data_IF_837668319858
#
_entry.id   IF_837668319858
#
_cell.length_a   1.000
_cell.length_b   1.000
_cell.length_c   1.000
_cell.angle_alpha   90.00
_cell.angle_beta   90.00
_cell.angle_gamma   90.00
#
_symmetry.space_group_name_H-M   'P 1'
#
loop_
_entity.id
_entity.type
_entity.pdbx_description
1 polymer ?
#
# COMPACT_ATOMS: atom_id res chain seq x y z
N UNK A 1 0.50 11.12 -0.19
CA UNK A 1 1.76 10.33 -0.94
C UNK A 1 1.90 8.81 -1.54
N UNK A 2 1.37 7.72 -0.46
CA UNK A 2 0.61 6.78 -1.20
C UNK A 2 -0.41 6.42 -1.85
N UNK A 3 -1.12 7.25 -1.49
CA UNK A 3 -2.61 7.17 -2.05
C UNK A 3 -3.05 7.85 -3.26
N UNK A 4 -1.79 8.68 -3.28
CA UNK A 4 -1.33 9.61 -4.54
C UNK A 4 -0.62 8.94 -5.46
N UNK A 5 0.52 8.23 -5.32
CA UNK A 5 0.72 7.64 -5.90
C UNK A 5 0.42 6.50 -6.78
N UNK A 6 -0.42 5.57 -6.39
CA UNK A 6 -0.72 3.97 -6.23
C UNK A 6 -1.24 4.36 -7.14
N UNK A 7 -0.93 3.12 -8.04
CA UNK A 7 -1.49 3.05 -9.44
C UNK A 7 -2.66 1.89 -9.58
N UNK A 8 -3.66 1.94 -9.78
CA UNK A 8 -4.49 0.71 -9.41
C UNK A 8 -4.99 0.12 -10.86
N UNK A 9 -4.42 0.53 -11.87
CA UNK A 9 -4.57 0.20 -13.04
C UNK A 9 -3.32 -0.32 -13.79
N UNK A 10 -3.00 -1.23 -14.18
CA UNK A 10 -1.64 -1.62 -15.19
C UNK A 10 -1.69 -1.26 -16.63
N UNK A 11 -2.09 -0.27 -16.64
CA UNK A 11 -1.96 0.52 -17.94
C UNK A 11 -0.39 0.70 -18.87
N UNK A 12 0.09 0.87 -19.54
CA UNK A 12 1.42 1.66 -19.60
C UNK A 12 1.64 2.62 -19.67
N UNK A 13 0.45 3.75 -20.22
CA UNK A 13 0.27 4.62 -20.99
C UNK A 13 0.39 5.94 -19.80
N UNK A 14 0.09 5.22 -18.46
CA UNK A 14 -0.10 6.58 -17.62
C UNK A 14 -0.72 7.64 -17.73
N UNK A 15 -2.18 7.54 -19.04
CA UNK A 15 -2.51 8.22 -18.58
C UNK A 15 -4.24 7.92 -17.69
N UNK A 16 -4.87 8.72 -16.88
CA UNK A 16 -6.28 8.15 -16.37
C UNK A 16 -6.80 7.86 -16.91
N UNK A 17 -6.90 6.58 -16.83
CA UNK A 17 -7.85 5.19 -18.12
C UNK A 17 -9.25 5.32 -17.56
N UNK A 18 -9.53 6.40 -18.76
CA UNK A 18 -10.73 6.37 -19.14
C UNK A 18 -11.26 5.24 -20.20
N UNK A 19 -10.03 4.31 -19.82
CA UNK A 19 -10.83 2.91 -21.12
C UNK A 19 -11.93 1.88 -20.24
N UNK A 20 -13.08 2.15 -20.99
CA UNK A 20 -14.07 1.17 -20.31
C UNK A 20 -14.19 -0.36 -20.21
N UNK A 21 -12.66 -0.57 -20.20
CA UNK A 21 -12.59 -2.14 -20.08
C UNK A 21 -11.56 -2.61 -18.78
N UNK A 22 -10.70 -1.34 -18.55
CA UNK A 22 -10.00 -1.56 -17.10
C UNK A 22 -10.72 -1.54 -15.80
N UNK A 23 -10.56 -2.54 -15.34
CA UNK A 23 -11.73 -2.63 -14.08
C UNK A 23 -10.46 -1.62 -13.23
N UNK A 24 -11.19 -0.89 -12.10
CA UNK A 24 -9.88 -0.73 -11.41
C UNK A 24 -9.42 -1.40 -10.26
N UNK A 25 -8.48 -1.16 -9.36
CA UNK A 25 -8.19 -2.00 -8.23
C UNK A 25 -9.09 -2.01 -7.22
N UNK A 26 -8.97 -2.22 -5.98
CA UNK A 26 -9.53 -2.22 -4.74
C UNK A 26 -8.30 -1.57 -3.70
N UNK A 27 -8.89 -0.49 -2.49
CA UNK A 27 -8.40 0.07 -2.00
C UNK A 27 -9.48 -0.71 -0.81
N UNK A 28 -9.06 -1.23 0.27
CA UNK A 28 -9.33 -1.94 0.86
C UNK A 28 -8.42 -1.22 2.75
N UNK A 29 -9.12 -1.54 4.00
CA UNK A 29 -8.65 -1.37 4.98
C UNK A 29 -9.54 -1.51 6.13
N UNK A 30 -9.14 -1.29 7.33
CA UNK A 30 -9.71 -2.04 8.36
C UNK A 30 -10.61 -0.81 8.59
N UNK A 31 -12.02 -0.71 9.86
CA UNK A 31 -12.36 0.40 10.50
C UNK A 31 -11.80 0.95 11.52
N UNK A 32 -10.52 0.30 12.20
CA UNK A 32 -9.81 0.55 13.36
C UNK A 32 -8.18 1.21 12.79
N UNK A 33 -8.36 1.99 11.28
CA UNK A 33 -7.13 2.77 11.17
C UNK A 33 -7.39 4.27 11.58
N UNK A 34 -5.95 4.81 11.50
CA UNK A 34 -5.60 6.61 12.01
C UNK A 34 -6.54 7.08 11.09
N UNK A 35 -6.72 8.68 11.23
CA UNK A 35 -7.33 9.29 10.47
C UNK A 35 -6.54 9.78 8.93
N UNK A 36 -5.89 9.52 8.87
CA UNK A 36 -4.48 9.87 7.81
C UNK A 36 -5.33 8.16 6.71
N UNK A 37 -5.18 7.34 7.38
CA UNK A 37 -5.65 6.07 5.95
C UNK A 37 -7.61 6.58 5.88
N UNK A 38 -7.90 7.33 6.44
CA UNK A 38 -9.30 7.36 6.37
C UNK A 38 -9.27 8.47 5.23
N UNK A 39 -8.42 9.57 5.66
CA UNK A 39 -8.69 10.49 4.78
C UNK A 39 -7.57 9.82 2.98
N UNK A 40 -7.35 9.10 3.15
CA UNK A 40 -6.75 8.16 1.66
C UNK A 40 -7.94 8.12 0.64
N UNK A 41 -8.95 7.74 1.04
CA UNK A 41 -10.47 7.20 0.61
C UNK A 41 -10.69 8.55 -0.56
N UNK A 42 -10.81 9.37 -0.22
CA UNK A 42 -11.19 10.40 -1.06
C UNK A 42 -10.24 10.60 -2.47
N UNK A 43 -8.70 10.38 -2.30
CA UNK A 43 -7.80 10.56 -2.94
C UNK A 43 -7.61 9.12 -3.76
N UNK A 44 -7.82 7.77 -3.15
CA UNK A 44 -7.95 7.20 -3.75
C UNK A 44 -9.29 6.47 -5.09
N UNK A 45 -10.69 7.26 -4.57
CA UNK A 45 -11.88 7.38 -5.40
C UNK A 45 -11.87 8.03 -6.78
N UNK A 46 -10.81 9.44 -6.05
CA UNK A 46 -10.16 10.17 -7.87
C UNK A 46 -9.80 9.63 -8.97
N UNK A 47 -8.62 7.87 -8.25
CA UNK A 47 -7.98 7.29 -9.01
C UNK A 47 -8.73 6.28 -9.26
N UNK A 48 -9.89 6.18 -9.46
CA UNK A 48 -10.94 5.27 -10.40
C UNK A 48 -10.96 3.91 -9.09
N UNK A 49 -10.22 3.63 -7.86
CA UNK A 49 -10.20 2.81 -7.06
C UNK A 49 -11.82 2.07 -6.34
N UNK A 50 -11.96 1.17 -5.75
CA UNK A 50 -13.06 0.81 -5.47
C UNK A 50 -12.71 1.17 -4.09
N UNK A 51 -13.46 1.55 -3.28
CA UNK A 51 -13.06 1.86 -1.65
C UNK A 51 -13.75 0.82 -0.69
N UNK A 52 -13.17 0.06 0.16
CA UNK A 52 -13.80 -1.21 0.64
C UNK A 52 -13.35 -1.06 2.48
N UNK A 53 -14.13 -0.35 3.37
CA UNK A 53 -13.86 -0.91 5.02
C UNK A 53 -14.77 -2.26 5.56
N UNK A 54 -13.62 -2.44 6.10
CA UNK A 54 -13.59 -4.13 6.73
C UNK A 54 -14.13 -4.27 8.33
N UNK A 55 -15.21 -4.60 8.52
CA UNK A 55 -14.89 -4.33 10.09
C UNK A 55 -13.90 -5.34 10.80
N UNK A 56 -13.85 -5.56 12.28
CA UNK A 56 -13.11 -6.05 12.97
C UNK A 56 -13.28 -7.66 12.95
N UNK A 57 -14.86 -8.39 12.82
CA UNK A 57 -15.14 -9.33 12.85
C UNK A 57 -14.53 -9.85 11.19
N UNK A 58 -15.28 -9.33 10.32
CA UNK A 58 -15.30 -9.62 8.80
C UNK A 58 -13.84 -10.04 8.44
N UNK A 59 -12.50 -9.01 9.53
CA UNK A 59 -11.14 -9.01 8.51
C UNK A 59 -10.68 -10.53 9.26
N UNK A 60 -10.82 -10.56 10.42
CA UNK A 60 -10.21 -12.03 10.87
C UNK A 60 -11.02 -13.20 10.34
N UNK A 61 -12.48 -12.92 9.74
CA UNK A 61 -12.96 -14.27 9.19
C UNK A 61 -12.04 -14.22 7.63
N UNK A 62 -11.71 -13.14 6.85
CA UNK A 62 -11.50 -13.20 5.38
C UNK A 62 -9.92 -13.87 5.89
N UNK A 63 -9.40 -12.90 6.63
CA UNK A 63 -8.02 -13.16 6.90
C UNK A 63 -7.48 -14.08 7.69
N UNK A 64 -7.99 -14.78 8.26
CA UNK A 64 -7.52 -16.04 9.13
C UNK A 64 -7.68 -17.40 8.33
N UNK A 65 -8.66 -17.45 7.62
CA UNK A 65 -8.71 -18.55 6.96
C UNK A 65 -7.91 -18.88 6.02
N UNK A 66 -6.97 -19.56 5.68
CA UNK A 66 -5.93 -20.76 4.64
C UNK A 66 -6.29 -20.00 3.11
N UNK A 67 -5.96 -19.37 2.95
CA UNK A 67 -6.69 -19.39 0.87
C UNK A 67 -6.86 -19.90 0.18
N UNK A 68 -7.50 -21.19 0.30
CA UNK A 68 -7.72 -22.24 -0.99
C UNK A 68 -7.89 -21.58 -2.35
N UNK A 69 -7.80 -20.80 -2.95
CA UNK A 69 -7.55 -19.97 -4.07
C UNK A 69 -5.98 -20.01 -4.60
N UNK A 70 -5.75 -21.48 -5.25
CA UNK A 70 -4.45 -21.18 -5.91
C UNK A 70 -4.87 -20.64 -7.24
N UNK A 71 -4.07 -19.15 -7.18
CA UNK A 71 -3.88 -18.21 -8.05
C UNK A 71 -3.17 -19.05 -9.13
N UNK A 72 -3.56 -19.17 -10.55
CA UNK A 72 -2.63 -19.57 -11.74
C UNK A 72 -1.87 -18.02 -12.18
N UNK A 73 -0.11 -18.64 -11.87
CA UNK A 73 0.23 -17.72 -12.18
C UNK A 73 0.48 -17.04 -13.83
N UNK A 74 -0.32 -17.73 -14.56
CA UNK A 74 -0.31 -17.14 -15.46
C UNK A 74 -1.34 -16.48 -16.20
N UNK A 75 -1.96 -15.58 -15.27
CA UNK A 75 -3.78 -14.82 -15.39
C UNK A 75 -2.73 -13.60 -15.59
N UNK A 76 -2.80 -12.51 -16.81
CA UNK A 76 -2.11 -11.00 -17.10
C UNK A 76 -3.28 -10.37 -15.86
N UNK A 77 -2.61 -9.82 -15.25
CA UNK A 77 -3.18 -9.17 -13.81
C UNK A 77 -3.20 -7.72 -14.67
N UNK A 78 -4.48 -7.59 -14.27
CA UNK A 78 -5.08 -5.93 -14.84
C UNK A 78 -5.53 -5.31 -14.34
N UNK A 79 -4.80 -4.96 -12.81
CA UNK A 79 -5.10 -4.07 -11.55
C UNK A 79 -4.27 -4.59 -10.53
N UNK A 80 -4.15 -3.28 -9.87
CA UNK A 80 -3.83 -3.58 -8.27
C UNK A 80 -4.90 -2.74 -7.20
N UNK A 81 -4.48 -4.06 -6.42
CA UNK A 81 -5.00 -3.19 -5.52
C UNK A 81 -3.90 -2.94 -3.75
N UNK A 82 -5.01 -2.31 -3.09
CA UNK A 82 -3.64 -2.15 -1.80
C UNK A 82 -4.62 -2.19 -0.51
N UNK A 83 -3.96 -3.00 0.29
CA UNK A 83 -4.72 -3.19 1.94
C UNK A 83 -3.80 -2.57 2.40
N UNK A 84 -4.58 -1.98 3.44
CA UNK A 84 -4.05 -0.85 4.53
C UNK A 84 -4.95 -1.20 5.90
N UNK A 85 -3.56 -1.45 6.79
CA UNK A 85 -4.31 -2.00 8.31
C UNK A 85 -2.86 -1.84 9.35
N UNK A 86 -3.37 -0.56 10.83
CA UNK A 86 -2.41 -0.37 11.54
C UNK A 86 -2.33 -1.78 11.90
N UNK A 87 -0.76 -2.01 12.47
CA UNK A 87 -0.69 -3.02 13.13
C UNK A 87 -0.88 -3.30 14.65
N UNK A 88 -1.16 -1.93 15.51
CA UNK A 88 -1.55 -1.44 16.41
C UNK A 88 -2.46 -0.70 16.73
N UNK A 89 -3.79 -0.48 17.04
CA UNK A 89 -4.88 0.74 16.98
C UNK A 89 -4.24 1.64 17.73
N UNK A 90 -4.23 2.83 17.83
CA UNK A 90 -4.08 3.96 18.33
C UNK A 90 -5.18 4.19 19.64
N UNK A 91 -6.16 3.68 19.10
CA UNK A 91 -6.99 4.09 20.59
C UNK A 91 -7.44 3.11 21.71
N UNK A 92 -7.11 1.83 20.81
CA UNK A 92 -7.42 0.99 21.80
C UNK A 92 -6.44 -0.30 22.28
N UNK A 93 -5.22 0.10 21.19
CA UNK A 93 -3.98 -0.38 21.65
C UNK A 93 -4.22 -2.38 21.34
N UNK A 94 -5.24 -2.51 20.48
CA UNK A 94 -5.13 -4.20 20.11
C UNK A 94 -4.53 -4.28 18.68
N UNK A 95 -3.41 -4.81 18.78
CA UNK A 95 -2.72 -5.43 18.08
C UNK A 95 -3.12 -6.44 16.75
N UNK A 96 -2.96 -6.10 15.52
CA UNK A 96 -3.46 -6.61 14.36
C UNK A 96 -2.34 -7.84 14.13
N UNK A 97 -2.54 -9.60 13.82
CA UNK A 97 -1.91 -10.17 13.44
C UNK A 97 -1.44 -9.86 12.01
N UNK A 98 0.52 -9.84 12.14
CA UNK A 98 1.46 -9.38 11.08
C UNK A 98 1.36 -10.44 9.98
N UNK A 99 0.70 -11.85 10.22
CA UNK A 99 0.38 -12.99 9.08
C UNK A 99 -0.69 -12.32 8.22
N UNK A 100 -1.52 -11.36 8.21
CA UNK A 100 -1.77 -10.64 7.06
C UNK A 100 -1.56 -10.15 6.21
N UNK A 101 -0.48 -9.52 5.99
CA UNK A 101 0.32 -9.57 5.04
C UNK A 101 0.33 -10.60 4.18
N UNK A 102 1.16 -11.79 5.04
CA UNK A 102 1.44 -12.86 3.71
C UNK A 102 -0.08 -13.37 3.64
N UNK A 103 -1.57 -13.28 4.34
CA UNK A 103 -2.87 -13.60 3.92
C UNK A 103 -2.98 -12.92 2.31
N UNK A 104 -2.88 -11.77 2.76
CA UNK A 104 -3.43 -10.96 1.48
C UNK A 104 -2.50 -10.90 0.32
N UNK A 105 -1.45 -11.15 0.18
CA UNK A 105 -0.16 -11.31 -0.81
C UNK A 105 -0.62 -13.10 -1.48
N UNK A 106 -1.27 -13.62 -0.65
CA UNK A 106 -1.89 -14.93 -0.76
C UNK A 106 -3.45 -15.31 -1.83
N UNK A 107 -3.52 -13.90 -1.67
CA UNK A 107 -5.37 -13.75 -2.11
C UNK A 107 -6.20 -13.37 -1.17
N UNK A 108 -6.01 -13.76 -0.17
CA UNK A 108 -7.39 -13.77 1.29
C UNK A 108 -8.15 -12.88 0.34
N UNK A 109 -8.15 -11.45 -0.53
CA UNK A 109 -8.80 -10.59 -0.10
C UNK A 109 -9.03 -10.45 -1.46
N UNK A 110 -9.15 -11.58 -2.07
CA UNK A 110 -9.66 -11.54 -3.47
C UNK A 110 -11.15 -11.70 -3.54
N UNK A 111 -11.77 -11.96 -3.09
CA UNK A 111 -13.16 -12.60 -2.57
C UNK A 111 -13.80 -10.94 -2.95
N UNK A 112 -13.79 -10.05 -2.56
CA UNK A 112 -13.66 -8.43 -2.56
C UNK A 112 -13.63 -7.93 -4.12
N UNK A 113 -12.67 -8.59 -4.83
CA UNK A 113 -12.24 -7.98 -6.09
C UNK A 113 -13.26 -8.55 -7.20
N UNK A 114 -13.81 -7.50 -7.97
CA UNK A 114 -14.63 -7.71 -8.80
C UNK A 114 -14.30 -8.76 -10.20
N UNK A 115 -12.96 -8.79 -10.12
CA UNK A 115 -12.40 -9.73 -11.17
C UNK A 115 -10.94 -10.07 -10.22
N UNK A 116 -10.70 -11.30 -10.68
CA UNK A 116 -10.05 -12.26 -10.07
C UNK A 116 -8.65 -12.25 -10.09
N UNK A 117 -8.01 -11.16 -10.98
CA UNK A 117 -6.50 -11.24 -11.67
C UNK A 117 -6.16 -9.48 -10.84
N UNK A 118 -6.30 -9.40 -9.89
CA UNK A 118 -5.64 -8.22 -9.03
C UNK A 118 -4.42 -8.40 -8.49
N UNK A 119 -3.07 -7.87 -8.61
CA UNK A 119 -2.31 -8.09 -7.55
C UNK A 119 -2.32 -6.76 -6.26
N UNK A 120 -2.23 -7.54 -5.12
CA UNK A 120 -2.29 -7.54 -4.12
C UNK A 120 -0.88 -6.29 -3.40
N UNK A 121 -0.89 -5.51 -2.91
CA UNK A 121 -0.13 -4.84 -2.05
C UNK A 121 -0.57 -4.28 -0.40
N UNK A 122 0.52 -4.35 0.31
CA UNK A 122 0.46 -4.24 1.83
C UNK A 122 1.21 -3.20 2.36
N UNK A 123 -0.09 -1.83 2.89
CA UNK A 123 0.74 -0.67 3.21
C UNK A 123 0.25 -1.16 5.05
N UNK A 124 1.61 -1.53 6.10
CA UNK A 124 1.39 -1.18 7.21
C UNK A 124 1.75 0.07 8.17
N UNK A 125 0.30 0.44 8.09
CA UNK A 125 0.57 1.29 9.39
C UNK A 125 1.19 0.61 10.71
N UNK A 126 2.60 1.35 10.88
CA UNK A 126 3.34 0.42 12.06
C UNK A 126 3.67 2.15 13.07
N UNK A 127 3.06 3.01 13.03
CA UNK A 127 3.47 4.18 13.96
C UNK A 127 3.20 3.50 15.53
N UNK A 128 2.24 3.34 15.94
CA UNK A 128 2.10 2.99 16.85
C UNK A 128 2.48 1.57 17.23
N UNK A 129 2.10 0.73 16.76
CA UNK A 129 3.51 -0.92 16.96
C UNK A 129 4.69 -0.69 16.91
N UNK A 130 5.80 0.03 15.91
CA UNK A 130 7.02 -0.39 16.42
C UNK A 130 7.54 0.94 17.67
N UNK A 131 6.40 1.65 18.26
CA UNK A 131 7.47 2.11 19.16
C UNK A 131 7.59 1.09 20.74
N UNK A 132 6.79 0.27 20.60
CA UNK A 132 7.21 -0.88 21.82
C UNK A 132 7.06 -2.20 21.62
N UNK A 133 7.00 -2.86 19.98
CA UNK A 133 7.24 -4.09 19.96
C UNK A 133 8.28 -4.02 18.76
N UNK A 134 8.76 -5.20 18.44
CA UNK A 134 9.97 -5.61 17.02
C UNK A 134 9.12 -6.04 15.79
N UNK A 135 9.04 -5.18 15.18
CA UNK A 135 9.34 -5.66 13.48
C UNK A 135 10.20 -5.73 12.72
N UNK A 136 10.03 -7.25 12.39
CA UNK A 136 11.16 -8.31 11.76
C UNK A 136 10.47 -7.93 10.36
N UNK A 137 11.04 -7.26 9.49
CA UNK A 137 11.10 -6.82 8.16
C UNK A 137 11.70 -8.26 7.27
N UNK A 138 12.57 -9.14 7.79
CA UNK A 138 12.91 -10.12 7.09
C UNK A 138 11.74 -11.07 7.02
N UNK A 139 11.14 -11.02 8.38
CA UNK A 139 9.96 -12.18 8.42
C UNK A 139 8.77 -12.47 7.72
N UNK A 140 8.04 -10.68 8.54
CA UNK A 140 6.74 -9.52 7.60
C UNK A 140 7.41 -9.14 6.53
N UNK A 141 6.75 -9.15 5.16
CA UNK A 141 7.64 -8.65 3.97
C UNK A 141 6.36 -7.97 3.74
N UNK A 142 5.42 -6.66 4.12
CA UNK A 142 4.37 -5.52 3.43
C UNK A 142 5.38 -4.98 2.56
N UNK A 143 4.64 -4.62 1.49
CA UNK A 143 5.49 -3.70 0.67
C UNK A 143 5.45 -2.03 0.72
N UNK A 144 4.71 -1.44 1.81
CA UNK A 144 4.84 -0.49 2.48
C UNK A 144 4.64 -0.11 3.90
N UNK A 145 5.84 0.60 4.65
CA UNK A 145 5.62 0.38 5.92
C UNK A 145 5.74 2.13 6.06
N UNK A 146 4.85 2.79 7.13
CA UNK A 146 4.84 4.11 7.88
C UNK A 146 5.40 3.71 9.52
N UNK A 147 6.16 4.64 9.71
CA UNK A 147 6.60 4.82 10.88
C UNK A 147 6.61 5.72 11.50
N UNK A 148 6.50 6.26 12.66
CA UNK A 148 6.18 7.52 13.86
C UNK A 148 7.45 7.25 14.49
N UNK A 149 8.90 8.67 14.40
CA UNK A 149 9.43 8.56 14.89
C UNK A 149 9.19 9.24 16.54
N UNK A 150 8.16 10.28 16.70
CA UNK A 150 8.14 10.71 17.88
C UNK A 150 7.25 9.79 18.83
N UNK A 151 6.73 9.09 17.88
CA UNK A 151 6.09 7.42 19.28
C UNK A 151 6.85 7.03 19.79
N UNK A 152 8.34 6.73 19.09
CA UNK A 152 9.73 5.91 19.26
C UNK A 152 10.47 6.35 20.26
N UNK A 153 11.21 8.23 20.05
CA UNK A 153 11.58 8.49 20.47
C UNK A 153 10.96 9.98 21.27
N UNK A 154 9.72 10.30 21.21
CA UNK A 154 9.49 11.32 21.83
C UNK A 154 9.35 12.62 21.47
N UNK A 155 9.33 13.80 21.59
CA UNK A 155 9.36 14.96 21.05
C UNK A 155 10.80 15.56 20.39
N UNK A 156 11.17 16.06 19.10
CA UNK A 156 9.78 16.43 18.45
C UNK A 156 9.18 15.74 17.52
N UNK A 157 7.78 16.30 17.61
CA UNK A 157 6.82 15.30 16.47
C UNK A 157 6.94 15.80 15.13
N UNK A 158 6.34 15.38 14.21
CA UNK A 158 6.47 15.51 12.52
C UNK A 158 7.38 14.77 12.00
N UNK A 159 8.27 13.86 12.44
CA UNK A 159 9.20 13.00 11.99
C UNK A 159 8.93 11.79 11.92
N UNK A 160 8.87 11.45 10.35
CA UNK A 160 8.57 9.74 10.34
C UNK A 160 9.75 8.90 8.88
N UNK A 161 9.27 7.49 9.06
CA UNK A 161 9.20 7.15 7.65
C UNK A 161 8.34 6.29 7.05
N UNK A 162 9.10 6.76 5.51
CA UNK A 162 7.84 5.23 4.78
C UNK A 162 8.64 4.56 4.01
N UNK A 163 9.02 3.42 4.43
CA UNK A 163 9.81 2.32 3.83
C UNK A 163 9.07 1.92 2.69
N UNK A 164 9.57 1.51 1.75
CA UNK A 164 9.30 1.07 0.24
C UNK A 164 10.19 -0.22 -0.36
N UNK A 165 9.26 -1.23 0.09
CA UNK A 165 9.79 -2.31 -0.85
C UNK A 165 10.40 -2.58 -2.80
N UNK A 166 11.50 -2.72 -2.53
CA UNK A 166 12.07 -1.98 -3.81
C UNK A 166 11.00 -2.89 -4.75
N UNK A 167 10.60 -3.86 -4.77
CA UNK A 167 10.06 -4.52 -5.76
C UNK A 167 8.38 -3.95 -6.29
N UNK A 168 8.13 -3.58 -5.32
CA UNK A 168 6.88 -3.01 -5.08
C UNK A 168 6.97 -0.97 -5.15
N UNK A 169 7.97 -0.48 -5.32
CA UNK A 169 8.54 0.65 -5.86
C UNK A 169 7.52 0.93 -7.56
N UNK A 170 7.37 0.35 -8.33
CA UNK A 170 7.19 0.29 -9.64
C UNK A 170 5.81 0.63 -9.45
N UNK A 171 4.88 0.59 -8.40
CA UNK A 171 3.36 0.31 -8.72
C UNK A 171 2.93 1.94 -8.10
N UNK A 172 4.64 2.84 -7.84
CA UNK A 172 3.94 3.99 -7.67
C UNK A 172 4.34 5.09 -8.90
N UNK A 173 3.25 5.70 -9.09
CA UNK A 173 3.18 6.66 -10.49
C UNK A 173 3.09 8.33 -10.42
N UNK A 174 4.24 8.32 -9.17
CA UNK A 174 4.46 9.68 -8.97
C UNK A 174 5.54 10.05 -10.31
N UNK A 175 5.50 11.65 -10.47
CA UNK A 175 6.42 11.93 -11.74
C UNK A 175 7.63 12.49 -11.00
N UNK A 176 7.53 12.74 -9.70
CA UNK A 176 8.72 13.12 -8.97
C UNK A 176 9.14 13.13 -7.40
N UNK A 177 9.89 12.60 -7.20
CA UNK A 177 9.89 12.31 -5.15
C UNK A 177 10.88 13.09 -4.47
N UNK A 178 11.42 14.00 -5.12
CA UNK A 178 12.43 14.70 -5.06
C UNK A 178 13.93 14.29 -5.15
N UNK A 179 15.44 14.92 -4.58
CA UNK A 179 17.03 14.62 -5.61
C UNK A 179 16.88 13.56 -5.71
N UNK A 180 16.79 12.42 -4.21
CA UNK A 180 17.50 11.28 -4.46
C UNK A 180 16.37 9.74 -5.32
N UNK A 181 15.96 10.16 -6.04
CA UNK A 181 14.92 9.73 -7.34
C UNK A 181 15.05 9.87 -8.51
N UNK A 182 15.87 10.74 -9.04
CA UNK A 182 16.25 11.56 -10.79
C UNK A 182 17.74 11.25 -10.48
N UNK A 183 17.97 10.83 -11.54
CA UNK A 183 19.82 10.54 -12.34
C UNK A 183 20.07 11.80 -12.86
N UNK A 184 19.02 12.57 -13.71
CA UNK A 184 19.52 14.06 -14.10
C UNK A 184 17.77 14.98 -14.47
N UNK A 185 17.82 16.11 -13.80
CA UNK A 185 17.03 17.39 -13.89
C UNK A 185 17.30 18.64 -14.42
N UNK A 186 16.95 18.76 -15.67
CA UNK A 186 17.84 20.41 -16.27
C UNK A 186 16.94 21.64 -15.37
N UNK A 187 17.85 22.44 -15.20
CA UNK A 187 16.84 23.43 -14.28
C UNK A 187 15.94 24.54 -15.35
N UNK A 188 16.42 24.72 -16.55
CA UNK A 188 16.18 25.22 -17.75
C UNK A 188 15.19 24.74 -18.93
N UNK A 189 14.96 23.38 -18.75
CA UNK A 189 13.37 22.74 -19.57
C UNK A 189 13.16 21.58 -18.19
N UNK A 190 11.63 21.44 -18.85
CA UNK A 190 11.19 20.63 -17.90
C UNK A 190 11.57 19.07 -18.38
N UNK A 191 12.31 18.57 -18.24
CA UNK A 191 12.94 17.19 -18.30
C UNK A 191 13.72 17.38 -17.09
N UNK A 192 13.35 15.69 -16.54
CA UNK A 192 14.14 15.11 -15.47
C UNK A 192 14.02 13.42 -16.16
N UNK A 193 15.15 12.49 -16.06
CA UNK A 193 15.28 11.48 -16.11
C UNK A 193 15.08 10.37 -14.49
N UNK A 194 14.35 9.44 -13.86
CA UNK A 194 13.84 8.71 -12.72
C UNK A 194 15.16 7.84 -12.46
N UNK A 195 15.20 7.91 -11.71
CA UNK A 195 16.39 6.55 -11.10
C UNK A 195 15.70 5.31 -11.64
N UNK A 196 16.41 4.46 -12.36
CA UNK A 196 15.71 2.90 -12.67
C UNK A 196 15.46 1.96 -11.22
N UNK A 197 15.97 2.30 -9.76
CA UNK A 197 15.76 1.82 -9.10
C UNK A 197 15.95 2.96 -7.83
N UNK A 198 15.09 2.83 -7.13
CA UNK A 198 14.91 4.28 -6.39
C UNK A 198 15.84 4.76 -5.19
N UNK A 199 17.15 3.29 -5.02
CA UNK A 199 18.21 3.73 -4.25
C UNK A 199 19.34 2.53 -4.10
N UNK A 200 20.13 3.11 -5.21
CA UNK A 200 21.57 2.42 -5.19
C UNK A 200 22.39 3.25 -4.72
N UNK A 201 22.66 3.23 -3.67
CA UNK A 201 24.29 3.96 -3.26
C UNK A 201 25.44 2.83 -3.98
#
# INVERSE_FOLDING_TARGET
MIAEGFRFTTDENNKLATSPHSSPGNFIYIQDNHTSVLGMRDVVVARGADVICLGHDQAFKVLGQRSTTIHDSNEKRNSNSLFVYSAQCNFSGFKYPLKWISDTHAGALSVFAKKSSTKWYVLLDAASFAATNKLDLSVYKPDFVCLSFYKMFGYPTGIGALLVKNKSSDVLGKIYYGGGTVDVALSFERFHRKRQILYQR
#
